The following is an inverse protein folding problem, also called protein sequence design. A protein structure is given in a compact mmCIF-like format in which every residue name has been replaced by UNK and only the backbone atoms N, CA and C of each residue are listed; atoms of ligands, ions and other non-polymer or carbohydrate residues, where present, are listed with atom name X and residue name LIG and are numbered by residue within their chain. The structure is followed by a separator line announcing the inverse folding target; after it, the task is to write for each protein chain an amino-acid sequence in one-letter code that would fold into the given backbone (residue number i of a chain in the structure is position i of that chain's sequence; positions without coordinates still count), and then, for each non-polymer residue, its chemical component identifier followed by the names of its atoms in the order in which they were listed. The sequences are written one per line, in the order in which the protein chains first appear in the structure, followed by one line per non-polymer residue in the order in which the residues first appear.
data_IF_995097184796
#
_entry.id   IF_995097184796
#
_cell.length_a   1.000
_cell.length_b   1.000
_cell.length_c   1.000
_cell.angle_alpha   90.00
_cell.angle_beta   90.00
_cell.angle_gamma   90.00
#
_symmetry.space_group_name_H-M   'P 1'
#
loop_
_entity.id
_entity.type
_entity.pdbx_description
1 polymer ?
#
# COMPACT_ATOMS: atom_id res chain seq x y z
N UNK A 1 7.10 -1.78 -37.89
CA UNK A 1 6.78 -0.90 -37.25
C UNK A 1 6.42 -1.20 -35.55
N UNK A 2 7.31 -0.63 -34.84
CA UNK A 2 6.63 -1.09 -33.40
C UNK A 2 5.66 0.17 -32.78
N UNK A 3 4.87 -0.38 -31.95
CA UNK A 3 4.15 0.53 -30.81
C UNK A 3 4.97 1.50 -30.12
N UNK A 4 4.37 2.53 -30.35
CA UNK A 4 5.17 3.87 -29.28
C UNK A 4 4.60 3.72 -27.87
N UNK A 5 3.07 3.12 -27.80
CA UNK A 5 2.76 3.28 -26.79
C UNK A 5 2.89 2.72 -26.02
N UNK A 6 3.01 3.00 -24.56
CA UNK A 6 3.98 2.37 -22.98
C UNK A 6 2.62 1.26 -22.81
N UNK A 7 2.82 -0.48 -22.86
CA UNK A 7 2.13 -0.93 -22.43
C UNK A 7 2.39 -0.51 -20.44
N UNK A 8 1.17 -1.30 -19.50
CA UNK A 8 1.18 -1.03 -18.25
C UNK A 8 1.91 -2.09 -18.19
N UNK A 9 2.67 -1.82 -16.61
CA UNK A 9 3.53 -2.87 -16.18
C UNK A 9 2.76 -3.94 -15.62
N UNK A 10 3.63 -5.68 -16.01
CA UNK A 10 2.68 -5.99 -14.73
C UNK A 10 3.54 -6.97 -13.93
N UNK A 11 4.95 -5.91 -13.76
CA UNK A 11 5.55 -6.56 -12.44
C UNK A 11 6.71 -5.66 -12.32
N UNK A 12 7.10 -5.96 -11.30
CA UNK A 12 8.96 -4.86 -10.99
C UNK A 12 9.47 -4.72 -12.56
N UNK A 13 9.88 -3.44 -12.51
CA UNK A 13 10.60 -3.29 -13.45
C UNK A 13 12.14 -3.48 -13.76
N UNK A 14 12.71 -3.55 -12.18
CA UNK A 14 14.03 -4.18 -12.25
C UNK A 14 13.93 -4.17 -10.30
N UNK A 15 14.97 -4.70 -10.47
CA UNK A 15 15.81 -5.33 -9.02
C UNK A 15 16.37 -3.64 -8.47
N UNK A 16 16.38 -3.33 -6.97
CA UNK A 16 17.17 -2.47 -6.29
C UNK A 16 17.61 -2.29 -5.47
N UNK A 17 17.13 -3.25 -4.00
CA UNK A 17 17.49 -3.39 -3.39
C UNK A 17 16.76 -4.61 -2.71
N UNK A 18 17.60 -5.32 -1.93
CA UNK A 18 16.34 -6.39 -0.76
C UNK A 18 15.92 -5.52 -0.17
N UNK A 19 14.61 -5.98 0.08
CA UNK A 19 13.46 -5.70 1.56
C UNK A 19 12.48 -6.72 1.26
N UNK A 20 11.44 -6.49 2.17
CA UNK A 20 10.41 -6.88 2.85
C UNK A 20 9.08 -6.14 2.02
N UNK A 21 8.59 -7.03 1.95
CA UNK A 21 7.68 -5.67 1.09
C UNK A 21 6.12 -6.86 1.35
N UNK A 22 5.06 -6.19 2.64
CA UNK A 22 4.24 -6.92 2.88
C UNK A 22 2.96 -6.91 1.86
N UNK A 23 2.57 -8.15 1.96
CA UNK A 23 1.29 -8.95 1.28
C UNK A 23 0.01 -8.70 2.29
N UNK A 24 -0.89 -7.40 1.28
CA UNK A 24 -2.49 -7.31 1.94
C UNK A 24 -3.28 -7.61 1.49
N UNK A 25 -4.60 -8.39 2.31
CA UNK A 25 -5.89 -8.96 1.26
C UNK A 25 -6.49 -8.08 0.77
N UNK A 26 -6.82 -8.16 -0.10
CA UNK A 26 -7.95 -6.89 -0.48
C UNK A 26 -9.22 -7.76 -1.59
N UNK A 27 -10.71 -7.12 -1.36
CA UNK A 27 -11.88 -7.60 -2.14
C UNK A 27 -11.31 -7.00 -3.51
N UNK A 28 -11.36 -5.63 -3.52
CA UNK A 28 -11.18 -4.87 -4.51
C UNK A 28 -10.07 -4.09 -5.05
N UNK A 29 -8.76 -4.45 -5.87
CA UNK A 29 -7.74 -4.03 -5.63
C UNK A 29 -7.95 -2.18 -6.15
N UNK A 30 -8.68 -2.10 -7.43
CA UNK A 30 -8.89 -0.90 -8.10
C UNK A 30 -9.46 0.01 -7.00
N UNK A 31 -10.08 -0.03 -6.35
CA UNK A 31 -11.31 0.41 -4.91
C UNK A 31 -10.14 0.95 -3.94
N UNK A 32 -9.09 0.15 -3.48
CA UNK A 32 -8.00 -0.27 -2.43
C UNK A 32 -7.30 1.13 -2.85
N UNK A 33 -6.46 1.03 -4.43
CA UNK A 33 -5.72 1.59 -4.66
C UNK A 33 -5.88 2.77 -5.19
N UNK A 34 -7.45 3.46 -5.00
CA UNK A 34 -7.76 4.74 -4.80
C UNK A 34 -7.34 5.46 -3.23
N UNK A 35 -7.79 4.42 -2.33
CA UNK A 35 -7.72 4.79 -0.72
C UNK A 35 -5.88 4.63 -0.30
N UNK A 36 -5.25 3.70 -1.43
CA UNK A 36 -3.78 4.24 -0.62
C UNK A 36 -3.32 5.23 -1.18
N UNK A 37 -4.15 5.30 -2.41
CA UNK A 37 -3.43 6.81 -3.12
C UNK A 37 -3.38 7.66 -1.86
N UNK A 38 -4.70 8.41 -1.10
CA UNK A 38 -4.86 9.25 -0.08
C UNK A 38 -3.17 9.30 0.63
N UNK A 39 -3.06 8.03 1.05
CA UNK A 39 -1.38 8.03 1.91
C UNK A 39 -0.51 8.36 1.01
N UNK A 40 -0.82 9.13 -0.13
CA UNK A 40 0.72 8.76 -1.11
C UNK A 40 1.19 7.63 -2.08
N UNK A 41 0.67 6.58 -1.99
CA UNK A 41 0.70 5.74 -2.40
C UNK A 41 0.30 5.09 -4.07
N UNK A 42 1.41 5.30 -4.77
CA UNK A 42 1.18 4.89 -6.07
C UNK A 42 1.11 3.84 -6.78
N UNK A 43 0.20 3.17 -7.68
CA UNK A 43 -0.08 1.99 -8.27
C UNK A 43 2.02 1.78 -9.16
N UNK A 44 2.44 0.54 -9.18
CA UNK A 44 3.63 0.47 -9.79
C UNK A 44 3.38 -0.38 -11.27
N UNK A 45 2.35 -1.44 -10.47
CA UNK A 45 2.20 -2.46 -11.46
C UNK A 45 0.89 -3.08 -11.16
N UNK A 46 0.39 -4.04 -12.38
CA UNK A 46 -0.71 -4.90 -11.61
C UNK A 46 -0.35 -6.40 -12.70
N UNK A 47 -0.91 -7.58 -11.97
CA UNK A 47 -1.14 -8.71 -12.97
C UNK A 47 -1.94 -9.42 -12.74
N UNK A 48 -2.85 -10.13 -13.71
CA UNK A 48 -3.82 -11.40 -13.72
C UNK A 48 -3.38 -12.17 -14.40
N UNK A 49 -3.44 -13.14 -14.32
CA UNK A 49 -3.32 -14.58 -15.00
C UNK A 49 -4.14 -14.39 -16.12
N UNK A 50 -5.17 -14.34 -16.17
CA UNK A 50 -6.29 -13.80 -17.67
C UNK A 50 -6.84 -12.81 -16.98
N UNK A 51 -7.93 -12.22 -17.66
CA UNK A 51 -8.48 -11.45 -17.59
C UNK A 51 -9.87 -11.73 -16.58
N UNK A 52 -10.47 -11.23 -15.76
CA UNK A 52 -11.21 -11.65 -14.70
C UNK A 52 -10.68 -12.71 -13.99
N UNK A 53 -9.60 -12.93 -13.79
CA UNK A 53 -8.90 -13.51 -12.66
C UNK A 53 -8.87 -12.16 -11.11
N UNK A 54 -8.19 -12.71 -10.09
CA UNK A 54 -7.81 -11.93 -9.31
C UNK A 54 -6.46 -11.41 -9.76
N UNK A 55 -6.54 -9.97 -9.19
CA UNK A 55 -5.35 -9.06 -9.36
C UNK A 55 -4.15 -9.41 -8.48
N UNK A 56 -2.75 -8.78 -8.75
CA UNK A 56 -2.05 -8.98 -7.66
C UNK A 56 -1.52 -7.16 -7.94
N UNK A 57 -1.44 -6.21 -7.03
CA UNK A 57 -0.96 -4.80 -7.07
C UNK A 57 -0.13 -4.11 -6.55
N UNK A 58 0.91 -3.76 -6.94
CA UNK A 58 2.05 -3.01 -6.26
C UNK A 58 2.11 -1.49 -6.08
N UNK A 59 1.64 -0.94 -5.33
CA UNK A 59 2.09 0.27 -4.44
C UNK A 59 3.12 0.82 -3.94
N UNK A 60 3.48 1.72 -4.28
CA UNK A 60 4.84 2.69 -3.79
C UNK A 60 4.08 3.68 -3.10
N UNK A 61 5.28 4.46 -2.34
CA UNK A 61 5.25 5.57 -1.38
C UNK A 61 6.24 5.78 -1.41
N UNK A 62 7.05 6.39 -1.74
CA UNK A 62 8.84 6.60 -1.97
C UNK A 62 9.18 5.01 -2.08
N UNK A 63 10.12 5.07 -0.88
CA UNK A 63 11.01 3.46 -0.45
C UNK A 63 9.97 2.75 -0.28
N UNK A 64 9.05 2.97 -0.14
CA UNK A 64 7.81 2.10 1.13
C UNK A 64 7.12 1.29 -0.19
N UNK A 65 6.94 -0.14 -0.12
CA UNK A 65 6.10 -0.72 -1.34
C UNK A 65 5.35 -2.06 -0.47
N UNK A 66 4.11 -2.02 -1.01
CA UNK A 66 3.13 -3.02 -0.41
C UNK A 66 2.78 -3.38 -1.49
N UNK A 67 2.05 -4.66 -1.21
CA UNK A 67 1.51 -6.05 -2.33
C UNK A 67 -0.34 -5.58 -1.94
N UNK A 68 -0.77 -5.43 -3.09
CA UNK A 68 -2.39 -5.41 -2.60
C UNK A 68 -2.81 -6.95 -3.44
N UNK A 69 -3.49 -7.82 -2.77
CA UNK A 69 -3.93 -9.39 -3.73
C UNK A 69 -5.17 -9.58 -3.06
N UNK A 70 -5.82 -9.73 -4.73
CA UNK A 70 -6.99 -10.33 -4.57
C UNK A 70 -7.27 -11.69 -4.45
N UNK A 71 -5.66 -12.78 -4.47
CA UNK A 71 -5.83 -14.04 -4.23
C UNK A 71 -6.20 -14.36 -2.91
N UNK A 72 -7.35 -15.39 -2.51
CA UNK A 72 -7.75 -15.72 -1.81
C UNK A 72 -6.75 -16.60 -0.41
N UNK A 73 -5.82 -17.24 -1.33
CA UNK A 73 -4.89 -17.57 -0.23
C UNK A 73 -3.15 -16.73 0.23
N UNK A 74 -3.47 -15.57 -0.34
CA UNK A 74 -2.21 -14.82 0.16
C UNK A 74 -1.83 -14.20 1.30
N UNK A 75 -2.65 -13.82 1.80
CA UNK A 75 -3.29 -12.78 2.83
C UNK A 75 -4.46 -13.25 3.81
N UNK A 76 -4.23 -13.05 5.16
CA UNK A 76 -5.74 -13.35 5.65
C UNK A 76 -6.45 -11.48 5.46
N UNK A 77 -7.32 -11.43 5.80
CA UNK A 77 -7.62 -10.00 5.89
C UNK A 77 -7.63 -9.48 7.55
N UNK A 78 -7.74 -8.34 7.60
CA UNK A 78 -7.08 -7.63 8.85
C UNK A 78 -5.58 -7.42 9.04
N UNK A 79 -4.85 -8.30 8.41
CA UNK A 79 -3.09 -7.68 8.71
C UNK A 79 -3.01 -6.21 9.03
N UNK A 80 -1.97 -6.41 10.10
CA UNK A 80 -1.54 -5.13 10.46
C UNK A 80 -0.25 -5.03 9.89
N UNK A 81 0.33 -3.34 9.26
CA UNK A 81 1.17 -3.07 8.97
C UNK A 81 1.39 -1.65 9.35
N UNK A 82 2.99 -1.64 10.07
CA UNK A 82 3.61 -0.44 10.79
C UNK A 82 4.09 0.14 9.78
N UNK A 83 4.39 1.44 9.59
CA UNK A 83 4.73 2.16 8.81
C UNK A 83 5.33 3.81 9.40
N UNK A 84 6.47 3.90 8.73
CA UNK A 84 7.45 4.65 9.55
C UNK A 84 7.40 5.98 8.40
N UNK A 85 7.11 7.28 8.90
CA UNK A 85 7.00 8.13 8.03
C UNK A 85 7.58 9.52 8.40
N UNK A 86 8.06 10.46 7.44
CA UNK A 86 8.57 11.80 7.88
C UNK A 86 7.44 11.95 9.04
N UNK A 87 6.61 12.64 8.52
CA UNK A 87 5.62 13.26 9.04
C UNK A 87 4.15 13.22 9.48
N UNK A 88 3.86 12.59 10.41
CA UNK A 88 2.60 11.80 10.08
C UNK A 88 1.68 12.77 10.37
N UNK A 89 1.22 13.86 10.10
CA UNK A 89 0.48 15.37 10.20
C UNK A 89 0.01 15.39 9.25
N UNK A 90 0.09 15.65 7.77
CA UNK A 90 0.09 15.16 6.91
C UNK A 90 -1.31 14.09 6.53
N UNK A 91 -0.90 13.01 7.22
CA UNK A 91 -1.81 11.96 7.63
C UNK A 91 -2.55 12.05 7.90
N UNK A 92 -2.76 12.84 9.54
CA UNK A 92 -4.01 12.55 10.23
C UNK A 92 -5.00 14.03 9.71
N UNK A 93 -3.84 14.52 8.97
CA UNK A 93 -4.82 15.78 8.43
C UNK A 93 -5.76 15.21 7.22
N UNK A 94 -5.56 14.57 6.30
CA UNK A 94 -6.10 13.90 4.97
C UNK A 94 -7.22 12.86 5.72
N UNK A 95 -7.23 12.17 6.55
CA UNK A 95 -7.80 11.29 7.15
C UNK A 95 -9.10 11.77 8.59
N UNK A 96 -8.80 12.81 8.81
CA UNK A 96 -9.66 13.43 10.05
C UNK A 96 -9.47 12.97 11.50
N UNK A 97 -8.23 12.29 11.83
CA UNK A 97 -7.97 11.52 12.93
C UNK A 97 -6.66 12.22 13.79
N UNK A 98 -7.00 11.90 15.03
CA UNK A 98 -6.14 12.59 16.21
C UNK A 98 -4.94 11.67 15.98
N UNK A 99 -3.40 12.37 15.80
CA UNK A 99 -2.58 12.03 15.96
C UNK A 99 -2.17 11.50 17.68
N UNK A 100 -2.07 10.61 18.21
CA UNK A 100 -1.70 10.01 19.59
C UNK A 100 0.05 10.02 19.81
N UNK A 101 0.10 10.27 21.13
CA UNK A 101 1.51 10.15 21.28
C UNK A 101 1.83 8.73 21.88
N UNK A 102 2.54 8.01 21.80
CA UNK A 102 3.28 7.02 21.85
C UNK A 102 4.49 6.61 22.61
N UNK A 103 5.12 5.72 23.43
CA UNK A 103 6.46 6.02 24.02
C UNK A 103 7.54 6.41 22.71
N UNK A 104 7.27 5.61 21.39
CA UNK A 104 8.25 5.30 20.61
C UNK A 104 7.92 6.55 19.43
N UNK A 105 6.55 7.46 18.97
CA UNK A 105 5.83 7.55 17.95
C UNK A 105 4.86 8.27 18.26
N UNK A 106 4.98 9.29 17.19
CA UNK A 106 3.81 9.83 16.99
C UNK A 106 2.77 9.43 16.04
N UNK A 107 1.36 8.50 16.39
CA UNK A 107 1.00 8.00 15.21
C UNK A 107 -0.50 7.83 15.18
N UNK A 108 -0.87 7.09 14.43
CA UNK A 108 -1.98 7.04 13.74
C UNK A 108 -2.40 5.65 13.71
N UNK A 109 -3.66 5.40 13.46
CA UNK A 109 -4.27 4.27 13.36
C UNK A 109 -4.84 4.28 12.10
N UNK A 110 -5.25 3.48 10.98
CA UNK A 110 -6.22 3.52 10.25
C UNK A 110 -6.57 2.03 9.52
N UNK A 111 -7.62 2.19 9.40
CA UNK A 111 -8.43 0.91 8.57
C UNK A 111 -8.76 1.29 7.04
N UNK A 112 -7.77 0.07 6.01
CA UNK A 112 -8.48 0.32 4.68
C UNK A 112 -9.50 -0.46 4.81
N UNK A 113 -9.95 -0.31 3.30
CA UNK A 113 -11.80 -1.01 3.07
C UNK A 113 -11.77 -2.17 3.30
N UNK A 114 -10.71 -3.09 3.19
CA UNK A 114 -10.73 -4.47 4.20
C UNK A 114 -10.34 -4.45 5.57
N UNK A 115 -10.26 -3.86 6.25
CA UNK A 115 -10.18 -3.82 7.45
C UNK A 115 -8.46 -4.60 7.82
N UNK A 116 -7.66 -4.28 6.98
CA UNK A 116 -6.30 -4.53 7.40
C UNK A 116 -5.83 -3.15 7.87
N UNK A 117 -5.17 -3.22 9.05
CA UNK A 117 -4.66 -2.10 9.71
C UNK A 117 -3.18 -1.43 9.15
N UNK A 118 -3.17 -0.20 9.49
CA UNK A 118 -1.82 0.49 9.29
C UNK A 118 -1.79 1.38 10.46
N UNK A 119 -1.01 1.29 11.50
CA UNK A 119 -0.26 2.22 12.40
C UNK A 119 0.68 2.83 11.53
N UNK A 120 0.82 4.17 10.98
CA UNK A 120 1.76 5.23 10.22
C UNK A 120 2.05 5.93 11.69
N UNK A 121 3.32 6.35 11.83
CA UNK A 121 3.94 7.18 12.75
C UNK A 121 5.23 7.70 12.35
N UNK A 122 5.92 8.57 13.17
CA UNK A 122 6.70 9.63 13.34
C UNK A 122 7.47 8.96 14.40
N UNK A 123 8.97 8.30 14.13
CA UNK A 123 9.64 8.06 15.77
C UNK A 123 9.99 10.13 16.42
N UNK A 124 9.56 9.24 17.80
CA UNK A 124 9.90 10.34 18.49
C UNK A 124 12.00 10.29 18.81
N UNK A 125 12.61 11.63 18.78
CA UNK A 125 13.87 11.52 19.17
C UNK A 125 14.45 11.04 20.67
#
# INVERSE_FOLDING_TARGET
MESTEPTAPTGPAEFTAEEAVPVLRVEDAAAVVAWYGRLGFVRQWEHRFEPGFPAFVEVARGGVRLFLSEHTGDARPGTLVHLRVRDVDPVASEFGVRVEDAPWAREVELRDPDGNRLRIGTPTE
#
